data_IF_231693695046
#
_entry.id   IF_231693695046
#
_cell.length_a   1.000
_cell.length_b   1.000
_cell.length_c   1.000
_cell.angle_alpha   90.00
_cell.angle_beta   90.00
_cell.angle_gamma   90.00
#
_symmetry.space_group_name_H-M   'P 1'
#
loop_
_entity.id
_entity.type
_entity.pdbx_description
1 polymer ?
#
# COMPACT_ATOMS: atom_id res chain seq x y z
N UNK A 1 -5.42 31.67 -4.03
CA UNK A 1 -5.99 31.60 -5.54
C UNK A 1 -6.32 30.29 -5.41
N UNK A 2 -7.94 30.66 -6.22
CA UNK A 2 -9.17 29.69 -6.35
C UNK A 2 -9.12 29.49 -7.44
N UNK A 3 -8.76 28.07 -7.85
CA UNK A 3 -8.90 27.82 -9.44
C UNK A 3 -10.26 27.50 -9.57
N UNK A 4 -11.36 27.66 -10.05
CA UNK A 4 -12.73 27.36 -10.13
C UNK A 4 -12.54 27.57 -11.66
N UNK A 5 -11.43 26.87 -12.72
CA UNK A 5 -11.73 26.71 -14.05
C UNK A 5 -10.39 25.74 -14.46
N UNK A 6 -10.44 25.38 -15.65
CA UNK A 6 -9.70 23.83 -16.14
C UNK A 6 -8.04 24.15 -16.16
N UNK A 7 -7.36 24.18 -15.22
CA UNK A 7 -6.00 24.21 -15.48
C UNK A 7 -5.41 23.06 -16.69
N UNK A 8 -5.18 23.44 -17.66
CA UNK A 8 -4.30 22.76 -18.43
C UNK A 8 -2.85 22.48 -18.68
N UNK A 9 -2.15 21.43 -18.50
CA UNK A 9 -0.97 21.01 -17.89
C UNK A 9 -0.44 20.94 -19.38
N UNK A 10 -0.38 19.91 -20.23
CA UNK A 10 0.04 19.87 -22.07
C UNK A 10 1.15 19.23 -21.73
N UNK A 11 1.46 18.33 -20.99
CA UNK A 11 2.42 17.88 -20.72
C UNK A 11 3.96 18.65 -20.12
N UNK A 12 2.99 20.20 -19.52
CA UNK A 12 4.28 20.51 -19.03
C UNK A 12 4.38 20.53 -17.56
N UNK A 13 5.63 21.01 -16.48
CA UNK A 13 5.66 21.10 -15.00
C UNK A 13 4.69 22.59 -14.66
N UNK A 14 3.78 22.81 -14.02
CA UNK A 14 3.61 24.26 -13.57
C UNK A 14 4.23 23.60 -12.18
N UNK A 15 5.01 25.06 -11.49
CA UNK A 15 5.23 24.93 -10.27
C UNK A 15 4.66 25.86 -9.37
N UNK A 16 3.74 25.81 -8.35
CA UNK A 16 2.97 27.10 -7.88
C UNK A 16 3.41 26.23 -6.40
N UNK A 17 3.18 27.38 -5.76
CA UNK A 17 3.45 27.53 -4.25
C UNK A 17 2.62 26.33 -3.56
N UNK A 18 1.21 26.41 -3.57
CA UNK A 18 0.03 25.36 -3.04
C UNK A 18 -0.99 25.33 -3.95
N UNK A 19 -1.41 23.78 -4.24
CA UNK A 19 -2.44 23.21 -4.90
C UNK A 19 -3.48 23.61 -4.10
N UNK A 20 -4.70 24.24 -4.34
CA UNK A 20 -5.70 23.94 -3.80
C UNK A 20 -6.79 24.48 -5.04
N UNK A 21 -7.95 23.23 -4.78
CA UNK A 21 -9.53 23.56 -5.11
C UNK A 21 -10.48 22.74 -4.79
N UNK A 22 -11.35 23.49 -4.77
CA UNK A 22 -12.54 22.95 -4.26
C UNK A 22 -13.93 22.85 -5.09
N UNK A 23 -14.06 21.54 -6.25
CA UNK A 23 -15.88 21.67 -6.81
C UNK A 23 -15.20 21.69 -8.20
N UNK A 24 -13.71 21.68 -8.41
CA UNK A 24 -12.86 21.89 -10.08
C UNK A 24 -13.07 20.53 -10.93
N UNK A 25 -12.75 21.05 -11.67
CA UNK A 25 -12.64 20.04 -12.68
C UNK A 25 -11.17 20.53 -13.10
N UNK A 26 -10.51 19.27 -13.29
CA UNK A 26 -8.65 19.95 -13.53
C UNK A 26 -8.39 18.44 -14.81
N UNK A 27 -7.82 19.58 -15.79
CA UNK A 27 -7.39 18.70 -17.31
C UNK A 27 -5.98 18.83 -17.64
N UNK A 28 -6.08 17.70 -17.03
CA UNK A 28 -4.50 17.41 -17.17
C UNK A 28 -4.18 16.66 -18.52
N UNK A 29 -3.93 16.97 -19.76
CA UNK A 29 -3.02 15.98 -20.76
C UNK A 29 -1.55 15.76 -20.58
N UNK A 30 -1.15 14.90 -19.45
CA UNK A 30 0.21 14.94 -19.55
C UNK A 30 0.79 16.03 -18.14
N UNK A 31 1.55 16.28 -18.01
CA UNK A 31 2.65 16.87 -16.90
C UNK A 31 2.26 16.98 -15.58
N UNK A 32 2.94 17.84 -14.67
CA UNK A 32 3.54 17.45 -13.11
C UNK A 32 3.11 19.01 -12.87
N UNK A 33 2.10 18.66 -11.09
CA UNK A 33 2.09 20.06 -11.41
C UNK A 33 2.73 19.62 -9.81
N UNK A 34 3.95 20.63 -9.52
CA UNK A 34 4.91 20.94 -8.10
C UNK A 34 4.96 21.55 -7.51
N UNK A 35 3.75 21.06 -6.48
CA UNK A 35 3.44 22.04 -5.08
C UNK A 35 4.23 22.27 -3.99
N UNK A 36 5.48 23.49 -4.01
CA UNK A 36 5.72 23.73 -3.05
C UNK A 36 5.85 23.60 -1.34
N UNK A 37 4.61 23.49 -1.87
CA UNK A 37 3.82 23.17 -0.28
C UNK A 37 2.46 22.45 -0.47
N UNK A 38 1.90 21.88 1.06
CA UNK A 38 0.33 21.06 0.45
C UNK A 38 -0.32 22.57 0.58
N UNK A 39 -1.28 22.03 -0.26
CA UNK A 39 -2.37 22.72 -0.44
C UNK A 39 -3.62 21.83 0.02
N UNK A 40 -5.19 22.52 -0.05
CA UNK A 40 -6.22 21.33 0.20
C UNK A 40 -6.79 21.56 -1.29
N UNK A 41 -7.52 20.33 -1.45
CA UNK A 41 -8.70 20.16 -2.34
C UNK A 41 -9.09 19.13 -2.11
N UNK A 42 -10.58 19.05 -2.57
CA UNK A 42 -11.57 18.64 -2.21
C UNK A 42 -12.43 18.31 -3.34
N UNK A 43 -13.74 17.62 -3.70
CA UNK A 43 -14.89 17.11 -5.10
C UNK A 43 -13.99 17.41 -5.88
N UNK A 44 -12.97 17.49 -6.17
CA UNK A 44 -12.36 17.65 -7.86
C UNK A 44 -12.38 16.32 -8.62
N UNK A 45 -12.34 16.47 -9.84
CA UNK A 45 -12.29 15.84 -11.25
C UNK A 45 -11.32 16.29 -12.01
N UNK A 46 -10.03 15.02 -12.07
CA UNK A 46 -8.96 15.26 -12.43
C UNK A 46 -9.18 14.21 -13.94
N UNK A 47 -9.38 14.12 -15.05
CA UNK A 47 -9.16 14.49 -16.58
C UNK A 47 -7.71 14.40 -17.08
N UNK A 48 -7.35 13.06 -17.92
CA UNK A 48 -6.28 12.79 -18.15
C UNK A 48 -4.70 12.69 -17.44
N UNK A 49 -3.68 11.83 -17.76
CA UNK A 49 -2.31 11.38 -16.87
C UNK A 49 -2.05 12.58 -16.23
N UNK A 50 -1.82 12.60 -14.87
CA UNK A 50 -0.87 13.35 -14.38
C UNK A 50 -0.09 13.26 -13.41
N UNK A 51 1.43 14.09 -12.93
CA UNK A 51 1.91 13.55 -11.75
C UNK A 51 1.51 14.91 -10.66
N UNK A 52 1.09 14.53 -9.52
CA UNK A 52 0.99 15.96 -8.43
C UNK A 52 2.15 15.41 -7.64
N UNK A 53 3.21 16.26 -7.50
CA UNK A 53 4.32 16.56 -6.54
C UNK A 53 4.09 17.49 -5.05
N UNK A 54 4.06 16.88 -4.28
CA UNK A 54 3.56 17.66 -2.64
C UNK A 54 5.14 17.42 -2.13
N UNK A 55 4.82 19.13 -1.42
CA UNK A 55 6.63 19.23 -0.33
C UNK A 55 7.29 19.10 -1.38
N UNK A 56 8.37 20.22 -1.59
CA UNK A 56 9.73 20.17 -1.51
C UNK A 56 10.23 19.61 -0.35
N UNK A 57 11.63 19.35 -0.90
CA UNK A 57 12.91 19.33 0.24
C UNK A 57 12.90 20.88 0.74
N UNK A 58 12.88 20.59 2.17
CA UNK A 58 12.89 21.49 3.18
C UNK A 58 11.63 22.54 3.77
N UNK A 59 10.56 22.32 3.11
CA UNK A 59 9.52 22.58 2.92
C UNK A 59 8.03 21.68 3.57
N UNK A 60 9.24 20.37 3.89
CA UNK A 60 8.17 19.44 4.87
C UNK A 60 7.94 19.29 5.95
N UNK A 61 8.47 20.63 6.74
CA UNK A 61 7.85 20.54 8.20
C UNK A 61 6.75 20.78 8.61
N UNK A 62 5.56 20.12 7.55
CA UNK A 62 3.84 20.81 7.73
C UNK A 62 2.91 19.41 7.83
N UNK A 63 2.20 19.46 8.74
CA UNK A 63 0.77 18.31 8.42
C UNK A 63 0.11 19.04 7.22
N UNK A 64 -0.57 17.77 6.34
CA UNK A 64 -1.35 17.91 4.81
C UNK A 64 -1.97 17.31 4.67
N UNK A 65 -3.22 17.63 4.34
CA UNK A 65 -4.20 16.58 4.07
C UNK A 65 -4.97 16.91 2.46
N UNK A 66 -5.38 15.99 2.04
CA UNK A 66 -6.38 15.77 0.56
C UNK A 66 -7.99 15.73 1.55
N UNK A 67 -8.74 16.35 1.55
CA UNK A 67 -10.48 16.26 2.24
C UNK A 67 -11.00 15.54 1.64
N UNK A 68 -10.47 15.25 0.55
CA UNK A 68 -11.43 13.61 -0.61
C UNK A 68 -12.72 13.92 -1.47
N UNK A 69 -13.10 13.12 -2.28
CA UNK A 69 -14.45 13.29 -2.98
C UNK A 69 -14.08 13.47 -4.11
N UNK A 70 -12.55 13.13 -4.42
CA UNK A 70 -12.12 13.28 -5.64
C UNK A 70 -12.28 12.06 -6.40
N UNK A 71 -12.50 12.13 -7.94
CA UNK A 71 -12.36 11.64 -9.23
C UNK A 71 -11.16 11.79 -9.69
N UNK A 72 -10.15 10.83 -10.30
CA UNK A 72 -9.08 10.49 -10.77
C UNK A 72 -9.38 9.63 -12.07
N UNK A 73 -9.65 10.25 -13.26
CA UNK A 73 -10.45 9.48 -14.43
C UNK A 73 -9.39 8.78 -15.20
N UNK A 74 -7.99 9.14 -15.35
CA UNK A 74 -7.19 8.81 -16.19
C UNK A 74 -5.80 8.33 -14.53
N UNK A 75 -4.26 8.11 -15.72
CA UNK A 75 -3.32 7.36 -14.41
C UNK A 75 -2.72 8.82 -13.26
N UNK A 76 -2.87 7.94 -12.51
CA UNK A 76 -2.41 9.22 -11.59
C UNK A 76 -1.13 8.59 -11.18
N UNK A 77 -0.36 10.04 -10.77
CA UNK A 77 0.77 10.18 -9.19
C UNK A 77 1.16 10.84 -8.74
N UNK A 78 0.97 10.29 -7.56
CA UNK A 78 1.23 11.26 -6.71
C UNK A 78 2.83 10.85 -5.57
N UNK A 79 3.98 11.98 -5.92
CA UNK A 79 5.01 11.74 -5.06
C UNK A 79 4.65 12.96 -3.89
N UNK A 80 5.06 11.93 -2.72
CA UNK A 80 5.02 13.53 -1.65
C UNK A 80 6.36 13.14 -0.97
N UNK A 81 6.81 14.50 -0.62
CA UNK A 81 8.31 14.65 0.01
C UNK A 81 7.33 15.01 1.49
N UNK A 82 7.30 13.78 2.55
CA UNK A 82 7.07 13.71 3.74
C UNK A 82 8.49 14.67 4.95
N UNK A 83 8.17 15.27 5.78
CA UNK A 83 9.84 15.40 6.14
C UNK A 83 9.59 14.75 7.81
N UNK A 84 11.05 14.57 8.87
CA UNK A 84 10.74 14.07 9.77
C UNK A 84 9.60 14.56 10.62
N UNK A 85 8.49 13.37 11.39
CA UNK A 85 7.68 13.57 12.20
C UNK A 85 6.39 14.34 11.53
N UNK A 86 6.29 14.46 10.49
CA UNK A 86 5.06 14.47 9.84
C UNK A 86 4.56 14.00 8.90
N UNK A 87 3.12 14.65 8.44
CA UNK A 87 2.41 13.53 7.53
C UNK A 87 1.65 14.32 6.67
N UNK A 88 1.33 13.16 5.27
CA UNK A 88 0.21 13.93 4.40
C UNK A 88 -0.57 13.11 4.16
N UNK A 89 -1.49 12.89 4.51
CA UNK A 89 -3.02 11.99 4.18
C UNK A 89 -3.80 12.23 2.67
N UNK A 90 -4.47 11.19 1.82
CA UNK A 90 -5.01 11.10 1.02
C UNK A 90 -6.22 10.56 1.33
N UNK A 91 -7.28 10.94 0.48
CA UNK A 91 -8.51 10.62 1.05
C UNK A 91 -8.78 10.68 2.57
N UNK A 92 -8.97 12.27 2.99
CA UNK A 92 -9.16 12.11 4.64
C UNK A 92 -10.70 12.22 5.00
N UNK A 93 -11.26 12.38 4.73
CA UNK A 93 -12.61 12.55 4.96
C UNK A 93 -13.12 12.09 4.23
N UNK A 94 -13.90 12.40 3.35
CA UNK A 94 -14.43 11.44 1.75
C UNK A 94 -13.68 10.34 1.13
N UNK A 95 -14.34 9.38 0.62
CA UNK A 95 -13.75 8.67 -0.30
C UNK A 95 -13.22 9.09 -1.78
N UNK A 96 -12.69 8.54 -2.24
CA UNK A 96 -11.66 9.06 -3.29
C UNK A 96 -11.73 7.88 -4.50
N UNK A 97 -11.97 8.25 -5.77
CA UNK A 97 -11.99 7.37 -6.47
C UNK A 97 -11.22 7.21 -7.86
N UNK A 98 -9.97 6.56 -7.83
CA UNK A 98 -8.78 5.89 -9.28
C UNK A 98 -9.24 4.91 -9.94
N UNK A 99 -9.77 6.11 -11.43
CA UNK A 99 -10.15 4.87 -12.58
C UNK A 99 -8.65 4.21 -13.28
N UNK A 100 -7.76 4.90 -12.80
CA UNK A 100 -6.47 5.31 -13.95
C UNK A 100 -5.44 4.14 -13.19
N UNK A 101 -4.38 3.72 -13.73
CA UNK A 101 -3.28 3.22 -12.91
C UNK A 101 -3.08 4.49 -11.97
N UNK A 102 -2.64 4.03 -10.75
CA UNK A 102 -2.28 4.92 -9.64
C UNK A 102 -0.75 4.50 -9.12
N UNK A 103 -0.15 5.08 -8.62
CA UNK A 103 1.04 5.41 -7.89
C UNK A 103 1.06 6.58 -7.19
N UNK A 104 1.27 5.89 -5.90
CA UNK A 104 0.81 6.64 -4.46
C UNK A 104 2.54 6.25 -3.62
N UNK A 105 3.52 7.79 -3.66
CA UNK A 105 4.90 7.62 -3.44
C UNK A 105 5.66 8.42 -2.53
N UNK A 106 5.67 7.80 -1.44
CA UNK A 106 6.17 8.85 -0.13
C UNK A 106 8.08 8.50 -0.68
N UNK A 107 8.40 9.98 -0.66
CA UNK A 107 10.27 10.00 -1.43
C UNK A 107 10.55 10.78 0.15
N UNK A 108 9.63 10.95 1.26
CA UNK A 108 10.17 11.64 2.45
C UNK A 108 10.13 10.53 3.42
N UNK A 109 10.50 10.87 5.10
CA UNK A 109 10.81 10.07 6.17
C UNK A 109 9.65 10.70 6.85
N UNK A 110 8.95 10.92 6.46
CA UNK A 110 7.30 11.30 7.40
C UNK A 110 6.69 9.62 7.27
N UNK A 111 4.96 10.58 7.48
CA UNK A 111 4.12 9.68 6.95
C UNK A 111 3.55 10.05 5.76
N UNK A 112 3.09 9.17 4.70
CA UNK A 112 2.03 9.38 3.39
C UNK A 112 0.92 7.99 4.40
N UNK A 113 -0.38 8.64 4.84
CA UNK A 113 -1.21 8.18 4.85
C UNK A 113 -2.51 8.50 4.10
N UNK A 114 -3.15 6.90 3.58
CA UNK A 114 -4.00 6.75 2.47
C UNK A 114 -5.60 6.38 3.40
N UNK A 115 -6.77 7.05 2.96
CA UNK A 115 -7.93 6.31 3.75
C UNK A 115 -7.80 6.83 5.39
N UNK A 116 -8.00 8.16 5.77
CA UNK A 116 -7.49 7.99 7.36
C UNK A 116 -8.64 8.41 8.28
N UNK A 117 -9.57 8.28 7.47
CA UNK A 117 -11.13 8.36 8.64
C UNK A 117 -12.56 7.37 8.37
N UNK A 118 -13.23 7.02 8.95
CA UNK A 118 -14.54 5.80 8.44
C UNK A 118 -14.69 6.40 7.25
N UNK A 119 -15.27 7.05 7.34
CA UNK A 119 -15.92 8.06 5.74
C UNK A 119 -15.09 7.61 4.63
N UNK A 120 -13.89 7.56 5.02
CA UNK A 120 -13.04 7.67 4.02
C UNK A 120 -12.98 6.61 3.29
N UNK A 121 -13.03 6.07 2.35
CA UNK A 121 -12.95 4.86 1.05
C UNK A 121 -12.32 5.01 -0.06
N UNK A 122 -11.03 4.74 -0.10
CA UNK A 122 -10.03 4.97 -1.53
C UNK A 122 -10.73 3.48 -2.27
N UNK A 123 -11.25 3.70 -3.85
CA UNK A 123 -11.41 2.79 -4.32
C UNK A 123 -10.51 2.79 -6.09
N UNK A 124 -9.73 1.48 -6.01
CA UNK A 124 -8.67 1.73 -7.36
C UNK A 124 -9.36 0.65 -8.28
N UNK A 125 -10.42 1.55 -9.20
CA UNK A 125 -10.30 0.33 -10.37
C UNK A 125 -9.44 -0.25 -11.32
N UNK A 126 -8.07 0.10 -11.08
CA UNK A 126 -6.88 0.07 -12.07
C UNK A 126 -5.68 -0.62 -10.78
N UNK A 127 -4.68 -1.11 -11.34
CA UNK A 127 -3.38 -1.43 -10.48
C UNK A 127 -2.72 -0.06 -10.00
N UNK A 128 -2.33 -0.42 -8.66
CA UNK A 128 -2.32 0.54 -7.84
C UNK A 128 -0.74 0.12 -6.84
N UNK A 129 0.08 0.96 -6.60
CA UNK A 129 1.34 1.02 -6.15
C UNK A 129 1.54 1.97 -5.02
N UNK A 130 1.84 1.19 -3.99
CA UNK A 130 2.45 2.30 -2.90
C UNK A 130 3.79 1.91 -2.40
N UNK A 131 4.57 2.80 -2.62
CA UNK A 131 5.88 3.58 -3.07
C UNK A 131 6.44 3.95 -1.48
N UNK A 132 7.25 3.33 -1.07
CA UNK A 132 8.19 4.12 0.23
C UNK A 132 9.75 4.12 -0.43
N UNK A 133 10.11 4.97 -1.08
CA UNK A 133 11.34 5.54 -2.30
C UNK A 133 11.73 5.96 -1.41
N UNK A 134 11.59 6.35 -0.28
CA UNK A 134 13.25 7.45 0.59
C UNK A 134 14.08 6.33 0.60
N UNK A 135 15.59 6.57 0.48
CA UNK A 135 16.29 5.48 0.83
C UNK A 135 16.75 5.09 2.33
N UNK A 136 16.69 5.51 3.08
CA UNK A 136 17.11 5.79 4.78
C UNK A 136 15.61 5.00 5.38
N UNK A 137 15.01 5.87 6.38
CA UNK A 137 13.57 5.90 6.63
C UNK A 137 12.22 6.50 6.17
N UNK A 138 11.13 5.37 5.84
CA UNK A 138 9.75 6.34 5.58
C UNK A 138 8.90 5.37 5.25
N UNK A 139 7.11 6.02 5.63
CA UNK A 139 6.38 5.38 6.04
C UNK A 139 5.05 5.58 5.29
N UNK A 140 4.73 4.42 4.66
CA UNK A 140 3.25 4.64 4.65
C UNK A 140 2.28 3.90 5.01
N UNK A 141 0.71 4.30 5.30
CA UNK A 141 -0.47 3.74 6.06
C UNK A 141 -1.83 4.30 5.55
N UNK A 142 -2.21 2.87 5.15
CA UNK A 142 -3.22 2.64 4.58
C UNK A 142 -4.78 2.17 5.28
N UNK A 143 -5.68 2.71 5.07
CA UNK A 143 -6.84 2.11 5.88
C UNK A 143 -6.72 2.79 7.16
N UNK A 144 -5.92 3.83 7.75
CA UNK A 144 -6.11 4.53 9.40
C UNK A 144 -7.20 4.60 9.75
N UNK A 145 -7.60 4.93 11.20
CA UNK A 145 -8.51 5.38 11.80
C UNK A 145 -9.73 4.93 11.34
N UNK A 146 -9.91 3.28 10.95
CA UNK A 146 -11.46 3.39 10.21
C UNK A 146 -11.68 3.41 8.85
N UNK A 147 -10.52 4.37 7.88
CA UNK A 147 -10.58 4.13 6.45
C UNK A 147 -10.27 2.91 5.80
N UNK A 148 -11.41 2.27 4.68
CA UNK A 148 -10.97 1.49 3.99
C UNK A 148 -10.20 1.56 2.39
N UNK A 149 -9.40 0.71 1.93
CA UNK A 149 -9.25 0.57 0.16
C UNK A 149 -10.19 -0.12 -0.04
N UNK A 150 -10.53 -0.49 -1.46
CA UNK A 150 -10.97 -1.47 -2.28
C UNK A 150 -10.06 -1.47 -4.01
N UNK A 151 -9.56 -2.00 -3.95
CA UNK A 151 -8.61 -2.64 -5.07
C UNK A 151 -8.83 -3.72 -5.82
N UNK A 152 -9.91 -3.16 -7.47
CA UNK A 152 -10.34 -3.90 -8.11
C UNK A 152 -8.95 -5.25 -9.12
N UNK A 153 -8.05 -4.38 -9.47
CA UNK A 153 -6.84 -4.65 -9.99
C UNK A 153 -5.76 -4.80 -8.98
N UNK A 154 -4.77 -5.50 -9.35
CA UNK A 154 -3.33 -5.80 -9.19
C UNK A 154 -2.74 -4.80 -8.03
N UNK A 155 -2.19 -5.30 -6.80
CA UNK A 155 -1.73 -4.30 -6.21
C UNK A 155 -0.57 -4.62 -5.59
N UNK A 156 0.80 -3.56 -5.75
CA UNK A 156 1.97 -3.55 -5.80
C UNK A 156 2.21 -2.58 -4.62
N UNK A 157 3.06 -3.29 -3.34
CA UNK A 157 3.60 -2.48 -2.72
C UNK A 157 5.06 -3.01 -2.43
N UNK A 158 5.82 -1.52 -2.47
CA UNK A 158 7.47 -1.03 -2.66
C UNK A 158 8.07 -0.80 -1.29
N UNK A 159 8.90 -1.03 -0.93
CA UNK A 159 9.65 -0.53 0.22
C UNK A 159 10.95 -0.79 -0.38
N UNK A 160 11.58 0.22 -0.25
CA UNK A 160 13.68 0.63 -0.77
C UNK A 160 13.82 1.11 0.89
N UNK A 161 13.53 0.99 1.63
CA UNK A 161 13.75 2.14 2.51
C UNK A 161 14.92 0.87 3.68
N UNK A 162 15.84 1.06 4.26
CA UNK A 162 16.85 0.11 4.74
C UNK A 162 17.48 0.83 6.56
N UNK A 163 16.37 0.80 6.93
CA UNK A 163 15.65 1.34 8.29
C UNK A 163 14.39 0.13 9.00
N UNK A 164 14.69 -0.51 9.80
CA UNK A 164 13.38 -0.94 10.78
C UNK A 164 12.81 -0.23 11.09
N UNK A 165 12.56 1.21 11.13
CA UNK A 165 12.01 1.98 11.63
C UNK A 165 10.98 2.59 10.66
N UNK A 166 11.00 1.48 9.19
CA UNK A 166 9.93 2.08 8.25
C UNK A 166 9.00 1.24 8.47
N UNK A 167 8.15 1.22 7.30
CA UNK A 167 6.47 0.74 7.27
C UNK A 167 5.61 1.17 6.40
N UNK A 168 5.57 -0.16 5.74
CA UNK A 168 3.94 0.33 5.22
C UNK A 168 3.04 -0.62 5.67
N UNK A 169 1.94 -0.05 5.96
CA UNK A 169 0.50 -0.70 7.06
C UNK A 169 -0.53 -0.38 6.44
N UNK A 170 -1.43 -1.93 5.81
CA UNK A 170 -2.57 -1.49 5.52
C UNK A 170 -3.37 -2.04 6.33
N UNK A 171 -4.37 -1.66 7.20
CA UNK A 171 -4.93 -1.44 8.36
C UNK A 171 -6.30 -2.41 7.79
N UNK A 172 -7.10 -1.88 7.06
CA UNK A 172 -8.34 -2.54 6.17
C UNK A 172 -8.60 -2.19 4.93
N UNK A 173 -8.42 -3.14 4.37
CA UNK A 173 -8.74 -3.30 2.90
C UNK A 173 -9.35 -4.58 2.28
N UNK A 174 -9.88 -4.52 0.72
CA UNK A 174 -10.31 -5.69 0.27
C UNK A 174 -9.25 -5.69 -0.81
N UNK A 175 -8.71 -6.72 -1.49
CA UNK A 175 -7.47 -7.06 -2.78
C UNK A 175 -8.41 -7.85 -3.52
N UNK A 176 -9.10 -7.42 -4.68
CA UNK A 176 -9.97 -8.38 -5.61
C UNK A 176 -8.82 -9.52 -6.40
N UNK A 177 -7.53 -8.60 -6.76
CA UNK A 177 -6.89 -9.21 -7.80
C UNK A 177 -5.51 -9.57 -7.10
N UNK A 178 -4.44 -9.93 -7.71
CA UNK A 178 -3.23 -10.40 -7.25
C UNK A 178 -2.11 -9.05 -6.41
N UNK A 179 -1.62 -9.26 -5.32
CA UNK A 179 -1.09 -8.15 -4.48
C UNK A 179 0.50 -9.13 -4.54
N UNK A 180 1.44 -7.65 -4.74
CA UNK A 180 2.37 -8.31 -5.13
C UNK A 180 3.75 -7.01 -3.96
N UNK A 181 4.32 -8.06 -3.00
CA UNK A 181 5.02 -7.30 -2.17
C UNK A 181 6.57 -7.21 -2.60
N UNK A 182 7.38 -5.99 -2.48
CA UNK A 182 8.44 -6.38 -3.11
C UNK A 182 9.08 -5.18 -1.82
N UNK A 183 9.64 -5.75 -0.81
CA UNK A 183 10.29 -5.07 0.66
C UNK A 183 11.74 -5.05 0.81
N UNK A 184 12.61 -4.02 1.21
CA UNK A 184 14.30 -4.38 1.42
C UNK A 184 14.48 -4.80 2.84
N UNK A 185 14.51 -3.88 4.14
CA UNK A 185 14.51 -3.95 5.27
C UNK A 185 13.18 -3.73 6.26
N UNK A 186 12.38 -2.70 5.21
CA UNK A 186 10.88 -2.36 6.12
C UNK A 186 9.84 -3.47 6.82
N UNK A 187 9.01 -2.84 7.32
CA UNK A 187 8.03 -3.54 8.15
C UNK A 187 7.28 -3.85 7.22
N UNK A 188 6.11 -4.78 6.70
CA UNK A 188 4.92 -4.85 5.72
C UNK A 188 3.52 -5.47 6.88
N UNK A 189 3.01 -4.35 6.97
CA UNK A 189 2.01 -5.05 8.41
C UNK A 189 0.51 -5.20 7.33
N UNK A 190 -0.17 -5.70 7.29
CA UNK A 190 -1.57 -6.33 7.06
C UNK A 190 -2.89 -6.68 7.52
N UNK A 191 -3.72 -5.79 7.59
CA UNK A 191 -4.80 -6.10 8.84
C UNK A 191 -4.60 -6.00 9.75
N UNK A 192 -4.19 -5.00 10.19
CA UNK A 192 -3.58 -4.41 11.63
C UNK A 192 -4.69 -4.32 12.67
N UNK A 193 -5.72 -3.67 12.34
CA UNK A 193 -6.90 -3.48 13.20
C UNK A 193 -8.31 -3.83 12.96
N UNK A 194 -8.39 -3.82 11.31
CA UNK A 194 -9.68 -4.44 11.03
C UNK A 194 -9.53 -5.80 10.07
N UNK A 195 -10.50 -5.77 9.56
CA UNK A 195 -11.05 -7.18 8.28
C UNK A 195 -10.26 -6.83 7.34
N UNK A 196 -8.86 -7.65 6.51
CA UNK A 196 -8.19 -7.60 5.12
C UNK A 196 -8.65 -8.56 4.36
N UNK A 197 -9.38 -8.38 3.27
CA UNK A 197 -9.68 -9.73 2.81
C UNK A 197 -8.75 -9.60 1.20
N UNK A 198 -8.45 -10.44 1.06
CA UNK A 198 -7.54 -11.13 -0.24
C UNK A 198 -8.45 -12.13 -0.91
N UNK A 199 -8.50 -11.83 -2.30
CA UNK A 199 -9.60 -13.01 -3.47
C UNK A 199 -8.42 -13.51 -4.28
N UNK A 200 -7.44 -13.44 -4.61
CA UNK A 200 -6.31 -13.74 -5.31
C UNK A 200 -4.73 -13.93 -4.93
N UNK A 201 -3.91 -13.98 -5.46
CA UNK A 201 -2.50 -14.44 -5.52
C UNK A 201 -1.98 -13.51 -4.33
N UNK A 202 -0.96 -14.10 -3.57
CA UNK A 202 -0.31 -13.06 -2.84
C UNK A 202 1.03 -13.38 -2.96
N UNK A 203 2.29 -11.99 -3.71
CA UNK A 203 3.72 -12.82 -3.93
C UNK A 203 4.50 -12.19 -3.09
N UNK A 204 5.36 -12.57 -2.26
CA UNK A 204 6.06 -11.63 -1.99
C UNK A 204 8.22 -11.97 -1.89
N UNK A 205 8.83 -10.64 -2.17
CA UNK A 205 9.66 -10.85 -2.73
C UNK A 205 10.47 -10.02 -1.02
N UNK A 206 11.37 -10.12 -0.83
CA UNK A 206 11.61 -10.53 0.81
C UNK A 206 13.23 -9.69 0.54
N UNK A 207 13.77 -8.51 -0.09
CA UNK A 207 15.76 -8.28 -0.56
C UNK A 207 16.34 -8.46 0.43
N UNK A 208 16.13 -7.97 1.75
CA UNK A 208 17.08 -8.28 2.58
C UNK A 208 17.13 -7.80 4.24
N UNK A 209 15.58 -8.37 4.13
CA UNK A 209 15.56 -9.88 5.64
C UNK A 209 13.89 -8.79 5.90
N UNK A 210 13.38 -8.11 5.08
CA UNK A 210 12.18 -7.41 5.60
C UNK A 210 10.79 -8.53 6.75
N UNK A 211 10.09 -7.79 7.49
CA UNK A 211 9.47 -8.62 7.96
C UNK A 211 7.62 -8.42 7.28
N UNK A 212 6.92 -9.67 7.31
CA UNK A 212 5.87 -9.36 6.56
C UNK A 212 4.89 -9.61 7.27
N UNK A 213 4.14 -9.21 7.56
CA UNK A 213 3.28 -9.61 9.02
C UNK A 213 1.57 -9.30 8.52
N UNK A 214 0.66 -10.09 8.90
CA UNK A 214 -0.96 -10.85 8.28
C UNK A 214 -1.55 -11.01 9.74
N UNK A 215 -2.23 -10.02 9.73
CA UNK A 215 -3.35 -9.70 10.94
C UNK A 215 -2.54 -9.62 12.10
N UNK A 216 -2.73 -8.25 12.83
CA UNK A 216 -1.96 -7.84 14.11
C UNK A 216 -3.16 -7.13 14.93
N UNK A 217 -2.64 -6.84 16.31
CA UNK A 217 -3.59 -6.21 17.11
C UNK A 217 -4.90 -6.57 17.62
N UNK A 218 -5.96 -5.94 16.95
CA UNK A 218 -7.59 -6.40 16.70
C UNK A 218 -7.63 -7.24 15.21
N UNK A 219 -7.05 -7.00 14.13
CA UNK A 219 -7.56 -6.79 12.99
C UNK A 219 -7.46 -8.57 12.67
N UNK A 220 -8.25 -8.89 11.41
CA UNK A 220 -8.40 -10.23 10.75
C UNK A 220 -8.24 -9.87 9.21
N UNK A 221 -7.43 -11.55 8.87
CA UNK A 221 -7.00 -11.02 7.44
C UNK A 221 -7.94 -12.60 6.67
N UNK A 222 -8.34 -12.54 5.97
CA UNK A 222 -9.50 -13.41 4.85
C UNK A 222 -8.59 -13.33 3.65
N UNK A 223 -7.99 -14.93 3.87
CA UNK A 223 -8.07 -15.08 2.28
C UNK A 223 -8.77 -16.36 1.39
N UNK A 224 -9.57 -15.95 0.62
CA UNK A 224 -10.61 -16.77 0.15
C UNK A 224 -10.38 -17.73 -0.76
N UNK A 225 -11.30 -18.56 -1.06
CA UNK A 225 -10.85 -19.78 -1.57
C UNK A 225 -10.05 -19.60 -3.06
N UNK A 226 -10.33 -18.22 -3.67
CA UNK A 226 -9.23 -18.05 -5.03
C UNK A 226 -8.15 -18.07 -4.77
N UNK A 227 -7.69 -17.35 -3.34
CA UNK A 227 -6.32 -17.14 -2.81
C UNK A 227 -5.17 -17.93 -2.61
N UNK A 228 -3.93 -17.61 -3.22
CA UNK A 228 -2.71 -18.74 -3.07
C UNK A 228 -1.56 -17.84 -2.48
N UNK A 229 -0.60 -18.31 -1.90
CA UNK A 229 0.06 -17.87 -1.79
C UNK A 229 1.54 -18.06 -2.14
N UNK A 230 2.63 -17.23 -2.56
CA UNK A 230 3.73 -17.29 -3.14
C UNK A 230 4.80 -16.67 -2.48
N UNK A 231 6.37 -17.43 -1.92
CA UNK A 231 7.50 -16.57 -1.62
C UNK A 231 8.95 -17.07 -2.38
N UNK A 232 8.56 -16.20 -3.51
CA UNK A 232 9.34 -15.96 -4.81
C UNK A 232 11.50 -16.87 -4.10
N UNK A 233 11.52 -18.35 -4.59
CA UNK A 233 13.00 -19.05 -4.21
C UNK A 233 13.82 -17.67 -4.35
N UNK A 234 13.88 -16.76 -5.28
CA UNK A 234 15.07 -15.53 -5.81
C UNK A 234 15.80 -14.81 -5.01
N UNK A 235 15.32 -15.00 -3.30
CA UNK A 235 15.78 -14.09 -2.07
C UNK A 235 16.17 -15.27 -1.18
N UNK A 236 17.53 -14.92 -0.49
CA UNK A 236 17.23 -15.72 0.79
C UNK A 236 16.72 -14.77 1.72
N UNK A 237 15.37 -15.19 2.77
CA UNK A 237 15.04 -14.75 3.79
C UNK A 237 16.02 -14.57 5.10
N UNK A 238 17.06 -14.06 4.93
CA UNK A 238 18.21 -14.02 5.91
C UNK A 238 17.67 -12.87 6.50
N UNK A 239 17.60 -13.52 7.77
CA UNK A 239 16.48 -12.58 8.70
C UNK A 239 15.47 -12.09 8.53
N UNK A 240 14.67 -12.70 7.74
CA UNK A 240 13.25 -12.09 7.21
C UNK A 240 12.29 -12.96 8.28
N UNK A 241 11.18 -12.13 8.52
CA UNK A 241 9.75 -12.68 9.20
C UNK A 241 8.93 -13.28 8.28
N UNK A 242 8.67 -14.07 8.37
CA UNK A 242 6.88 -14.11 8.02
C UNK A 242 5.45 -14.61 9.04
N UNK A 243 4.96 -13.58 9.32
CA UNK A 243 3.70 -13.92 10.22
C UNK A 243 2.83 -13.63 10.39
N UNK A 244 1.82 -14.80 10.40
CA UNK A 244 0.19 -15.22 10.20
C UNK A 244 -0.11 -14.77 11.83
N UNK A 245 -1.18 -13.71 12.17
CA UNK A 245 -2.09 -13.73 13.09
C UNK A 245 -3.82 -13.75 12.72
N UNK A 246 -4.48 -14.35 13.49
CA UNK A 246 -5.55 -13.83 13.52
C UNK A 246 -6.26 -14.03 11.61
N UNK A 247 -6.00 -15.21 11.26
CA UNK A 247 -5.90 -15.59 9.57
C UNK A 247 -6.97 -16.56 9.30
N UNK A 248 -7.59 -16.32 8.34
CA UNK A 248 -8.50 -17.63 7.90
C UNK A 248 -8.37 -17.37 6.60
N UNK A 249 -7.96 -18.77 6.13
CA UNK A 249 -7.82 -19.47 4.92
C UNK A 249 -9.12 -20.56 4.43
N UNK A 250 -9.94 -19.69 4.11
CA UNK A 250 -11.11 -20.06 3.32
C UNK A 250 -10.86 -21.04 2.54
N UNK A 251 -11.62 -22.54 2.53
CA UNK A 251 -11.75 -22.90 1.37
C UNK A 251 -12.84 -24.66 2.00
N UNK A 252 -12.71 -25.15 1.08
CA UNK A 252 -13.93 -26.23 1.81
C UNK A 252 -12.41 -27.66 1.72
N UNK A 253 -12.73 -28.07 3.04
CA UNK A 253 -11.85 -29.35 3.51
C UNK A 253 -11.74 -30.47 3.10
N UNK A 254 -12.90 -30.71 1.88
CA UNK A 254 -13.79 -31.83 1.05
C UNK A 254 -12.56 -31.62 -0.20
N UNK A 255 -12.01 -30.56 -0.72
CA UNK A 255 -11.35 -30.59 -1.67
C UNK A 255 -9.62 -30.53 -1.83
N UNK A 256 -9.64 -32.09 -1.55
CA UNK A 256 -7.96 -32.29 -2.04
C UNK A 256 -7.32 -32.11 -2.57
N UNK A 257 -7.20 -31.58 -3.87
CA UNK A 257 -6.95 -31.59 -5.38
C UNK A 257 -5.32 -30.80 -5.43
N UNK A 258 -5.85 -29.18 -4.97
CA UNK A 258 -4.79 -28.65 -4.69
C UNK A 258 -4.49 -27.59 -3.21
N UNK A 259 -3.99 -28.25 -2.37
CA UNK A 259 -3.55 -27.29 -1.07
C UNK A 259 -2.88 -25.95 -1.00
N UNK A 260 -3.06 -25.31 -0.34
CA UNK A 260 -2.80 -23.47 -0.11
C UNK A 260 -1.05 -24.52 0.40
N UNK A 261 -0.29 -24.00 -0.51
CA UNK A 261 1.28 -24.07 -0.41
C UNK A 261 1.49 -22.59 0.05
N UNK A 262 1.74 -22.69 1.42
CA UNK A 262 2.71 -22.03 2.13
C UNK A 262 4.45 -22.51 2.05
N UNK A 263 5.08 -21.93 1.09
CA UNK A 263 6.09 -22.42 0.24
C UNK A 263 7.10 -21.61 -0.10
N UNK A 264 8.50 -21.08 0.72
CA UNK A 264 9.74 -20.75 -0.13
C UNK A 264 10.34 -22.08 -0.99
N UNK A 265 10.38 -21.88 -2.35
CA UNK A 265 10.60 -22.58 -3.34
C UNK A 265 12.29 -22.79 -3.19
N UNK A 266 13.19 -22.22 -2.03
CA UNK A 266 14.52 -22.91 -2.26
C UNK A 266 14.93 -23.83 -1.27
N UNK A 267 15.34 -25.16 -2.02
CA UNK A 267 16.16 -26.05 -1.40
C UNK A 267 17.08 -25.63 -0.17
N UNK A 268 16.94 -26.03 1.00
CA UNK A 268 18.19 -25.64 1.74
C UNK A 268 19.49 -25.66 1.87
N UNK A 269 20.15 -24.82 0.94
CA UNK A 269 21.59 -24.74 1.15
C UNK A 269 22.11 -23.43 2.14
N UNK A 270 22.08 -24.30 3.51
CA UNK A 270 23.47 -23.94 3.94
C UNK A 270 22.82 -24.22 6.09
N UNK A 271 23.76 -24.30 6.36
CA UNK A 271 23.86 -24.54 8.16
C UNK A 271 23.26 -22.82 8.77
N UNK A 272 22.94 -22.23 8.03
CA UNK A 272 22.43 -20.88 8.29
C UNK A 272 20.84 -20.58 7.94
N UNK A 273 19.72 -20.74 8.87
CA UNK A 273 18.53 -20.83 8.30
C UNK A 273 18.18 -19.87 7.65
N UNK A 274 17.36 -19.39 7.03
CA UNK A 274 16.86 -18.32 6.01
C UNK A 274 15.32 -18.08 6.07
N UNK A 275 14.57 -18.22 6.54
CA UNK A 275 13.28 -18.22 6.68
C UNK A 275 12.34 -18.35 7.94
N UNK A 276 12.00 -17.65 8.46
CA UNK A 276 11.45 -17.56 9.94
C UNK A 276 9.36 -17.54 9.36
N UNK A 277 8.78 -18.67 9.94
CA UNK A 277 7.72 -18.71 9.59
C UNK A 277 6.41 -18.93 10.87
N UNK A 278 6.57 -17.69 11.20
CA UNK A 278 5.12 -17.53 12.56
C UNK A 278 4.04 -17.66 12.39
N UNK A 279 3.26 -18.79 12.95
CA UNK A 279 2.18 -19.06 13.40
C UNK A 279 1.67 -18.21 14.93
N UNK A 280 1.37 -17.41 14.82
CA UNK A 280 0.42 -16.62 16.10
C UNK A 280 -0.74 -17.23 16.36
N UNK A 281 -1.50 -16.39 17.02
CA UNK A 281 -2.91 -16.92 17.56
C UNK A 281 -3.70 -16.57 16.57
N UNK A 282 -5.47 -17.42 16.54
CA UNK A 282 -6.44 -17.61 15.99
C UNK A 282 -6.54 -17.87 14.37
N UNK A 283 -5.67 -18.87 14.01
CA UNK A 283 -5.19 -19.09 12.79
C UNK A 283 -6.51 -20.42 12.65
N UNK A 284 -6.67 -20.07 11.14
CA UNK A 284 -8.15 -21.18 10.63
C UNK A 284 -7.68 -21.58 9.96
N UNK A 285 -7.51 -22.72 9.16
CA UNK A 285 -7.35 -23.48 7.71
C UNK A 285 -8.67 -24.16 7.85
N UNK A 286 -9.75 -23.47 6.72
CA UNK A 286 -10.90 -24.60 6.21
C UNK A 286 -10.51 -25.28 4.90
N UNK A 287 -9.15 -25.28 4.19
CA UNK A 287 -8.81 -26.04 2.99
C UNK A 287 -7.31 -26.95 4.11
N UNK A 288 -6.71 -27.71 2.72
CA UNK A 288 -5.40 -28.25 3.25
C UNK A 288 -5.01 -27.63 2.91
N UNK A 289 -3.33 -27.43 3.94
CA UNK A 289 -2.40 -26.53 3.98
C UNK A 289 -0.75 -27.43 3.53
N UNK A 290 0.08 -27.23 3.20
CA UNK A 290 1.72 -27.81 2.76
C UNK A 290 2.17 -26.42 3.41
N UNK A 291 2.95 -26.71 4.16
CA UNK A 291 3.62 -25.36 4.80
C UNK A 291 4.96 -25.91 4.35
N UNK A 292 6.20 -25.48 3.99
CA UNK A 292 7.53 -25.32 3.81
C UNK A 292 8.46 -24.18 4.44
N UNK A 293 9.25 -24.40 5.37
CA UNK A 293 10.23 -23.33 5.78
C UNK A 293 10.94 -24.18 6.18
N UNK A 294 12.10 -23.05 6.54
CA UNK A 294 13.30 -23.42 7.41
C UNK A 294 13.13 -23.97 9.09
N UNK A 295 12.68 -22.62 9.24
CA UNK A 295 11.20 -22.44 11.11
C UNK A 295 10.25 -22.69 10.93
N UNK A 296 9.29 -22.86 11.10
CA UNK A 296 7.99 -22.94 11.99
C UNK A 296 7.85 -22.49 13.58
N UNK A 297 7.71 -21.65 13.50
CA UNK A 297 7.17 -21.29 15.54
C UNK A 297 5.80 -21.12 15.35
#
# INVERSE_FOLDING_TARGET
MDWGSAINLDGKTVTVWMFSTTGATVIANGGTIDAVRTGAYQATTFRGNFTLKINREETNNYLGAQYGANTYENDFKLVCHTGNWTTYGISNQVGDLFLGETTIQNIGSGWLMVATNPSSNATFKNDVTFHNAHNYEGRIQVGVYGGKIQCEKRVFIKDETVSWGSYITITEGRFDDEVNIDAKVGVIGIGSQNTTTFKKNINITNRNGCVVEFGSHSGQVVFEKGSSFAISSSVPMTRGQLKFQRCTFEGDASTTTTPLLLQVDNVPFSSSPTTYIILGDQITFQRPVKIRADYIY
#
